data_IF_802849267699
#
_entry.id   IF_802849267699
#
_cell.length_a   1.000
_cell.length_b   1.000
_cell.length_c   1.000
_cell.angle_alpha   90.00
_cell.angle_beta   90.00
_cell.angle_gamma   90.00
#
_symmetry.space_group_name_H-M   'P 1'
#
loop_
_entity.id
_entity.type
_entity.pdbx_description
1 polymer ?
#
# COMPACT_ATOMS: atom_id res chain seq x y z
N UNK A 1 -7.76 -25.42 23.48
CA UNK A 1 -6.92 -24.50 24.19
C UNK A 1 -7.64 -23.12 23.28
N UNK A 2 -8.06 -22.10 24.05
CA UNK A 2 -8.40 -21.06 23.20
C UNK A 2 -7.23 -19.75 23.17
N UNK A 3 -7.31 -19.65 21.78
CA UNK A 3 -6.05 -18.64 21.55
C UNK A 3 -5.97 -17.19 22.52
N UNK A 4 -4.79 -16.62 23.40
CA UNK A 4 -4.38 -15.70 24.01
C UNK A 4 -4.64 -13.97 22.99
N UNK A 5 -5.51 -13.47 23.35
CA UNK A 5 -5.68 -12.12 22.94
C UNK A 5 -4.90 -11.40 21.59
N UNK A 6 -3.76 -11.35 22.26
CA UNK A 6 -2.84 -10.84 21.64
C UNK A 6 -1.83 -12.03 20.57
N UNK A 7 -2.16 -13.30 20.23
CA UNK A 7 -2.08 -13.71 19.21
C UNK A 7 -3.11 -13.71 18.27
N UNK A 8 -4.19 -13.27 18.39
CA UNK A 8 -5.18 -13.69 17.36
C UNK A 8 -4.62 -13.79 16.04
N UNK A 9 -3.50 -12.92 15.85
CA UNK A 9 -3.04 -12.82 14.51
C UNK A 9 -2.33 -14.30 14.01
N UNK A 10 -1.82 -15.14 15.11
CA UNK A 10 -1.07 -16.00 14.35
C UNK A 10 -2.08 -17.30 13.42
N UNK A 11 -3.51 -17.06 13.51
CA UNK A 11 -4.58 -17.77 12.95
C UNK A 11 -4.23 -17.73 11.23
N UNK A 12 -3.36 -17.02 10.41
CA UNK A 12 -3.41 -16.57 8.97
C UNK A 12 -1.61 -17.53 8.59
N UNK A 13 -1.08 -17.41 9.81
CA UNK A 13 0.09 -17.95 9.60
C UNK A 13 0.92 -19.27 8.59
N UNK A 14 -0.15 -19.99 8.73
CA UNK A 14 -0.33 -21.18 7.58
C UNK A 14 -1.01 -21.28 6.60
N UNK A 15 -1.84 -19.93 6.16
CA UNK A 15 -2.73 -19.58 5.35
C UNK A 15 -2.08 -18.38 4.34
N UNK A 16 -1.52 -19.03 3.07
CA UNK A 16 -0.89 -18.03 2.70
C UNK A 16 -2.02 -17.20 1.75
N UNK A 17 -3.18 -17.23 1.43
CA UNK A 17 -4.45 -16.44 0.65
C UNK A 17 -4.79 -15.64 1.52
N UNK A 18 -4.93 -15.93 2.98
CA UNK A 18 -5.61 -14.92 4.19
C UNK A 18 -4.23 -14.17 4.59
N UNK A 19 -2.85 -14.84 4.88
CA UNK A 19 -1.61 -13.91 4.64
C UNK A 19 -1.74 -12.89 4.01
N UNK A 20 -1.88 -13.10 2.56
CA UNK A 20 -1.96 -11.81 1.53
C UNK A 20 -3.05 -11.02 1.98
N UNK A 21 -4.34 -11.13 1.80
CA UNK A 21 -5.49 -10.81 2.19
C UNK A 21 -5.21 -9.45 2.78
N UNK A 22 -4.44 -9.82 4.19
CA UNK A 22 -4.03 -8.93 5.62
C UNK A 22 -3.08 -7.90 4.96
N UNK A 23 -2.54 -8.57 4.16
CA UNK A 23 -1.27 -7.39 4.02
C UNK A 23 -1.95 -6.27 2.88
N UNK A 24 -2.94 -6.70 2.15
CA UNK A 24 -3.32 -6.15 1.27
C UNK A 24 -4.44 -4.94 2.07
N UNK A 25 -5.12 -5.18 2.97
CA UNK A 25 -5.65 -4.81 3.78
C UNK A 25 -4.61 -3.71 4.66
N UNK A 26 -3.64 -3.93 5.39
CA UNK A 26 -2.85 -3.20 5.83
C UNK A 26 -2.56 -2.19 4.46
N UNK A 27 -2.01 -2.55 3.57
CA UNK A 27 -1.67 -1.22 1.96
C UNK A 27 -2.84 -0.58 2.03
N UNK A 28 -4.17 -0.95 1.74
CA UNK A 28 -5.36 -0.15 1.91
C UNK A 28 -5.64 0.91 3.02
N UNK A 29 -4.97 0.55 4.30
CA UNK A 29 -5.45 1.64 4.85
C UNK A 29 -4.14 2.80 5.13
N UNK A 30 -2.97 2.34 4.76
CA UNK A 30 -2.18 3.39 4.84
C UNK A 30 -2.11 4.10 3.48
N UNK A 31 -2.48 3.59 2.69
CA UNK A 31 -2.98 4.52 1.19
C UNK A 31 -3.80 5.63 1.77
N UNK A 32 -5.04 4.58 2.22
CA UNK A 32 -6.27 5.90 2.66
C UNK A 32 -5.75 6.71 3.67
N UNK A 33 -4.84 6.16 4.58
CA UNK A 33 -4.03 7.10 5.80
C UNK A 33 -3.65 8.43 4.85
N UNK A 34 -2.49 7.86 3.58
CA UNK A 34 -1.89 9.28 3.16
C UNK A 34 -2.65 9.85 2.50
N UNK A 35 -3.94 9.66 1.42
CA UNK A 35 -4.82 10.39 0.74
C UNK A 35 -5.32 10.94 1.94
N UNK A 36 -6.25 10.71 2.95
CA UNK A 36 -6.80 11.65 4.05
C UNK A 36 -5.85 12.75 4.49
N UNK A 37 -4.46 12.22 4.58
CA UNK A 37 -3.64 13.26 5.68
C UNK A 37 -3.45 14.48 3.98
N UNK A 38 -3.54 14.11 3.31
CA UNK A 38 -3.07 15.04 1.92
C UNK A 38 -4.49 15.83 1.94
N UNK A 39 -5.45 15.64 2.00
CA UNK A 39 -6.95 15.69 2.08
C UNK A 39 -6.78 17.14 3.05
N UNK A 40 -6.27 16.41 4.63
CA UNK A 40 -6.54 17.52 5.38
C UNK A 40 -5.75 18.71 5.49
N UNK A 41 -4.60 18.36 5.07
CA UNK A 41 -3.06 19.06 5.26
C UNK A 41 -3.65 20.41 4.08
N UNK A 42 -4.49 19.93 2.75
CA UNK A 42 -4.92 20.89 1.95
C UNK A 42 -6.05 22.01 2.30
N UNK A 43 -6.96 21.59 3.14
CA UNK A 43 -8.18 22.16 3.98
C UNK A 43 -7.14 23.18 4.38
N UNK A 44 -6.20 22.60 5.60
CA UNK A 44 -5.88 23.48 6.60
C UNK A 44 -4.30 24.86 5.89
N UNK A 45 -3.98 23.98 4.78
CA UNK A 45 -3.19 25.06 3.99
C UNK A 45 -3.70 26.65 3.47
N UNK A 46 -2.98 27.53 4.02
CA UNK A 46 -3.09 28.87 3.83
C UNK A 46 -1.85 29.49 2.82
N UNK A 47 -2.22 29.67 1.44
CA UNK A 47 -0.85 30.24 0.35
C UNK A 47 -0.57 30.87 -0.11
N UNK A 48 -1.55 32.53 1.05
CA UNK A 48 -1.35 33.66 0.83
C UNK A 48 0.31 34.60 1.20
N UNK A 49 0.58 34.03 2.01
CA UNK A 49 2.14 34.19 2.66
C UNK A 49 3.63 33.37 2.44
N UNK A 50 4.16 33.14 1.02
CA UNK A 50 5.09 31.87 1.06
C UNK A 50 6.42 32.91 1.10
N UNK A 51 6.57 33.61 1.44
CA UNK A 51 8.08 34.38 2.03
C UNK A 51 7.77 33.84 3.58
N UNK A 52 7.35 34.82 4.14
CA UNK A 52 6.94 34.42 5.83
C UNK A 52 6.29 33.88 6.40
N UNK A 53 5.45 32.66 5.32
CA UNK A 53 5.37 31.55 5.82
C UNK A 53 5.01 29.97 4.37
N UNK A 54 6.41 29.51 5.26
CA UNK A 54 6.96 28.81 4.58
C UNK A 54 6.91 27.23 3.93
N UNK A 55 6.89 26.63 3.20
CA UNK A 55 6.45 25.41 2.98
C UNK A 55 6.46 24.65 4.30
N UNK A 56 7.98 24.68 5.18
CA UNK A 56 7.90 23.75 6.60
C UNK A 56 7.37 24.59 7.37
N UNK A 57 6.40 25.56 7.77
CA UNK A 57 5.66 26.19 8.38
C UNK A 57 4.12 25.72 7.76
N UNK A 58 3.89 25.82 6.62
CA UNK A 58 2.25 25.61 5.90
C UNK A 58 2.44 24.70 4.29
N UNK A 59 3.42 25.08 3.40
CA UNK A 59 2.93 24.45 2.13
C UNK A 59 2.64 24.94 1.16
N UNK A 60 2.67 25.17 0.00
CA UNK A 60 2.77 25.39 -1.20
C UNK A 60 3.88 26.33 -2.25
N UNK A 61 4.30 25.85 -3.61
CA UNK A 61 3.93 26.70 -4.81
C UNK A 61 4.50 25.71 -6.41
N UNK A 62 3.14 25.25 -6.90
CA UNK A 62 3.50 25.37 -8.39
C UNK A 62 1.94 25.53 -9.21
N UNK A 63 2.67 26.21 -9.94
CA UNK A 63 1.70 27.18 -10.75
C UNK A 63 1.19 25.97 -11.93
N UNK A 64 0.12 25.52 -12.47
CA UNK A 64 -0.46 24.59 -13.52
C UNK A 64 -0.18 23.04 -12.93
N UNK A 65 -0.47 22.45 -12.17
CA UNK A 65 0.08 21.08 -12.38
C UNK A 65 -0.76 20.09 -13.01
N UNK A 66 -1.79 20.64 -13.67
CA UNK A 66 -2.63 19.04 -14.62
C UNK A 66 -3.45 18.66 -13.50
N UNK A 67 -3.07 17.12 -14.18
CA UNK A 67 -4.03 15.98 -13.43
C UNK A 67 -3.37 15.38 -12.37
N UNK A 68 -1.89 15.99 -12.00
CA UNK A 68 -1.35 15.79 -11.15
C UNK A 68 -1.33 16.52 -10.11
N UNK A 69 -1.93 17.25 -9.62
CA UNK A 69 -2.42 18.05 -8.43
C UNK A 69 -2.61 17.66 -6.98
N UNK A 70 -2.53 17.85 -6.10
CA UNK A 70 -2.78 17.28 -5.21
C UNK A 70 -3.92 16.58 -4.13
N UNK A 71 -4.60 17.58 -5.04
CA UNK A 71 -6.21 17.36 -5.08
C UNK A 71 -6.43 15.61 -5.62
N UNK A 72 -5.74 15.74 -6.73
CA UNK A 72 -6.19 14.38 -7.71
C UNK A 72 -5.07 13.13 -7.30
N UNK A 73 -3.62 13.74 -6.58
CA UNK A 73 -2.85 12.87 -5.77
C UNK A 73 -3.51 12.30 -4.58
N UNK A 74 -4.38 13.01 -3.70
CA UNK A 74 -4.63 12.47 -2.80
C UNK A 74 -5.98 12.16 -3.00
N UNK A 75 -7.23 12.09 -4.34
CA UNK A 75 -8.14 11.17 -4.87
C UNK A 75 -7.51 9.91 -5.18
N UNK A 76 -6.46 9.92 -6.04
CA UNK A 76 -6.11 8.47 -6.14
C UNK A 76 -5.51 7.39 -5.20
N UNK A 77 -4.91 8.00 -3.98
CA UNK A 77 -4.70 6.86 -2.87
C UNK A 77 -6.27 6.71 -2.36
N UNK A 78 -7.09 7.76 -2.08
CA UNK A 78 -8.25 7.21 -2.18
C UNK A 78 -9.40 5.97 -2.72
N UNK A 79 -9.05 6.29 -4.01
CA UNK A 79 -9.37 5.54 -4.96
C UNK A 79 -9.09 4.04 -5.20
N UNK A 80 -7.43 4.04 -5.11
CA UNK A 80 -6.69 3.06 -4.84
C UNK A 80 -6.76 2.20 -3.66
N UNK A 81 -7.08 2.52 -2.52
CA UNK A 81 -7.15 2.52 -1.32
C UNK A 81 -8.66 1.36 -1.34
N UNK A 82 -9.85 2.00 -1.82
CA UNK A 82 -10.94 1.38 -2.37
C UNK A 82 -11.03 -0.22 -2.92
N UNK A 83 -10.56 0.12 -4.17
CA UNK A 83 -9.70 -0.75 -4.93
C UNK A 83 -9.06 -1.80 -4.32
N UNK A 84 -8.37 -1.94 -3.27
CA UNK A 84 -7.31 -2.82 -2.29
C UNK A 84 -8.14 -2.90 -1.54
N UNK A 85 -9.38 -2.68 -0.91
CA UNK A 85 -10.36 -3.43 -0.38
C UNK A 85 -11.28 -4.48 -0.99
N UNK A 86 -11.59 -4.18 -2.26
CA UNK A 86 -12.53 -5.16 -2.63
C UNK A 86 -11.40 -6.13 -3.10
N UNK A 87 -10.12 -5.86 -3.37
CA UNK A 87 -9.36 -7.20 -3.20
C UNK A 87 -9.17 -8.14 -2.19
N UNK A 88 -8.92 -7.06 -1.30
CA UNK A 88 -9.01 -7.70 0.28
C UNK A 88 -9.79 -8.90 0.40
N UNK A 89 -11.48 -8.51 0.24
CA UNK A 89 -12.54 -9.46 0.49
C UNK A 89 -12.33 -10.34 -0.57
N UNK A 90 -11.97 -10.53 -1.87
CA UNK A 90 -12.11 -11.52 -2.75
C UNK A 90 -10.55 -12.65 -1.86
N UNK A 91 -9.63 -12.56 -1.74
CA UNK A 91 -8.58 -12.85 -1.76
C UNK A 91 -8.81 -13.95 0.00
N UNK A 92 -9.19 -13.00 0.88
CA UNK A 92 -10.08 -13.20 2.06
C UNK A 92 -10.79 -14.57 2.27
N UNK A 93 -11.77 -14.86 0.96
CA UNK A 93 -12.72 -15.29 0.53
C UNK A 93 -12.38 -16.80 -0.27
N UNK A 94 -11.36 -16.17 -1.30
CA UNK A 94 -10.86 -17.17 -1.91
C UNK A 94 -9.14 -17.52 -1.90
N UNK A 95 -9.37 -18.03 -0.43
CA UNK A 95 -8.05 -18.45 0.17
C UNK A 95 -7.31 -19.68 -0.37
N UNK A 96 -7.91 -20.54 -0.42
CA UNK A 96 -7.58 -21.83 -0.67
C UNK A 96 -7.42 -22.18 -2.20
N UNK A 97 -6.43 -21.17 -2.97
CA UNK A 97 -5.63 -21.56 -4.27
C UNK A 97 -4.84 -22.64 -4.63
N UNK A 98 -4.85 -23.46 -5.67
CA UNK A 98 -4.07 -24.47 -5.68
C UNK A 98 -2.32 -24.31 -6.09
N UNK A 99 -2.00 -22.65 -6.82
CA UNK A 99 -0.80 -21.48 -6.43
C UNK A 99 -0.11 -21.75 -5.21
N UNK A 100 -0.73 -21.87 -4.48
CA UNK A 100 -0.33 -21.72 -2.56
C UNK A 100 0.20 -23.39 -2.33
N UNK A 101 -0.50 -24.09 -2.83
CA UNK A 101 -0.32 -25.60 -2.31
C UNK A 101 0.91 -26.17 -3.09
N UNK A 102 1.49 -27.06 -2.30
CA UNK A 102 2.65 -27.92 -3.17
C UNK A 102 2.33 -28.88 -4.04
N UNK A 103 2.51 -29.33 -5.25
CA UNK A 103 1.62 -30.63 -5.86
C UNK A 103 2.11 -32.15 -5.42
N UNK A 104 3.15 -31.61 -4.35
CA UNK A 104 3.64 -32.96 -3.89
C UNK A 104 3.30 -33.73 -2.69
N UNK A 105 2.97 -32.49 -1.81
CA UNK A 105 2.46 -32.42 -0.71
C UNK A 105 0.93 -31.99 -0.64
N UNK A 106 0.45 -31.29 -1.09
CA UNK A 106 -0.58 -30.99 -1.12
C UNK A 106 -1.07 -29.72 0.08
N UNK A 107 -0.17 -29.79 0.88
CA UNK A 107 0.23 -28.70 1.60
C UNK A 107 0.66 -26.94 1.37
N UNK A 108 -0.21 -25.88 2.06
CA UNK A 108 0.45 -24.78 1.63
C UNK A 108 1.69 -24.43 1.99
N UNK A 109 2.92 -24.29 0.71
CA UNK A 109 4.11 -24.10 0.28
C UNK A 109 4.50 -22.86 0.04
N UNK A 110 5.48 -21.50 0.55
CA UNK A 110 6.08 -20.42 0.08
C UNK A 110 7.10 -20.59 -0.09
N UNK A 111 7.86 -20.71 -1.54
CA UNK A 111 8.86 -20.41 -1.42
C UNK A 111 9.75 -19.27 -1.51
N UNK A 112 9.93 -19.19 -0.27
CA UNK A 112 10.48 -17.48 0.24
C UNK A 112 11.82 -17.05 -0.16
N UNK A 113 12.58 -17.95 -0.51
CA UNK A 113 13.74 -17.45 -1.26
C UNK A 113 13.78 -16.57 -2.62
N UNK A 114 12.72 -17.51 -3.27
CA UNK A 114 12.08 -17.39 -5.08
C UNK A 114 11.89 -15.73 -4.98
N UNK A 115 10.77 -15.88 -3.90
CA UNK A 115 10.20 -14.44 -3.70
C UNK A 115 10.50 -13.59 -3.25
N UNK A 116 11.79 -13.66 -2.19
CA UNK A 116 12.83 -12.22 -1.68
C UNK A 116 13.55 -11.82 -2.72
N UNK A 117 13.78 -12.83 -3.75
CA UNK A 117 14.70 -12.22 -5.17
C UNK A 117 13.82 -11.51 -5.89
N UNK A 118 12.39 -12.09 -6.20
CA UNK A 118 11.69 -11.27 -7.42
C UNK A 118 11.27 -9.89 -6.30
N UNK A 119 10.95 -9.55 -5.37
CA UNK A 119 10.76 -8.19 -4.34
C UNK A 119 12.07 -7.78 -4.89
N UNK A 120 12.95 -8.05 -4.69
CA UNK A 120 14.29 -7.28 -4.60
C UNK A 120 14.68 -6.82 -5.74
N UNK A 121 14.68 -7.97 -6.81
CA UNK A 121 14.76 -7.54 -8.58
C UNK A 121 13.50 -6.44 -8.87
N UNK A 122 12.49 -6.42 -8.48
CA UNK A 122 11.56 -5.54 -9.09
C UNK A 122 11.53 -4.12 -8.90
N UNK A 123 12.13 -4.31 -7.02
CA UNK A 123 12.59 -2.66 -6.30
C UNK A 123 13.61 -2.00 -6.65
N UNK A 124 14.90 -2.80 -7.59
CA UNK A 124 15.97 -2.60 -7.80
C UNK A 124 15.31 -1.63 -9.31
N UNK A 125 14.23 -2.59 -10.21
CA UNK A 125 13.75 -2.19 -11.47
C UNK A 125 13.57 -0.70 -10.91
N UNK A 126 12.47 -0.68 -10.11
CA UNK A 126 11.53 0.56 -10.26
C UNK A 126 12.70 2.01 -9.80
N UNK A 127 13.67 1.65 -8.30
CA UNK A 127 14.75 2.72 -8.11
C UNK A 127 15.53 3.41 -9.07
N UNK A 128 16.07 2.10 -10.02
CA UNK A 128 16.93 2.60 -11.46
C UNK A 128 15.72 3.42 -12.31
N UNK A 129 14.83 3.01 -12.77
CA UNK A 129 13.53 3.83 -13.67
C UNK A 129 13.32 5.12 -13.40
N UNK A 130 12.88 5.38 -12.00
CA UNK A 130 13.06 6.48 -11.11
C UNK A 130 14.07 7.75 -10.86
N UNK A 131 15.40 7.01 -10.90
CA UNK A 131 17.04 7.71 -11.21
C UNK A 131 17.13 8.37 -12.43
N UNK A 132 16.59 7.55 -13.23
CA UNK A 132 16.53 7.98 -14.80
C UNK A 132 15.98 8.60 -15.24
N UNK A 133 14.29 8.82 -14.71
CA UNK A 133 13.27 9.15 -15.54
C UNK A 133 13.64 11.00 -14.57
N UNK A 134 13.96 11.36 -13.33
CA UNK A 134 13.63 11.97 -12.63
C UNK A 134 15.10 12.78 -12.40
N UNK A 135 16.20 12.65 -12.88
CA UNK A 135 17.23 13.42 -13.16
C UNK A 135 17.22 14.35 -14.13
#
# INVERSE_FOLDING_TARGET
>A
MSLPWYRVHTVVLNYPGRLLSVHIMHMALVASWAGSMALYELVVFDPSDPVLDLIWRQWWTITNPGIWCYECVAGAHIVFSGLCFLAVIWHWVYWDLEIFCDECTGKPSLNLPRLLEFIYFSQKRLALALAHFML
#
